data_IF_560054471622
#
_entry.id   IF_560054471622
#
_cell.length_a   1.000
_cell.length_b   1.000
_cell.length_c   1.000
_cell.angle_alpha   90.00
_cell.angle_beta   90.00
_cell.angle_gamma   90.00
#
_symmetry.space_group_name_H-M   'P 1'
#
loop_
_entity.id
_entity.type
_entity.pdbx_description
1 polymer ?
#
# COMPACT_ATOMS: atom_id res chain seq x y z
N UNK A 1 16.49 -3.52 26.94
CA UNK A 1 15.50 -3.19 25.85
C UNK A 1 15.21 -4.01 25.29
N UNK A 2 13.75 -4.48 25.11
CA UNK A 2 13.26 -5.52 24.99
C UNK A 2 12.88 -6.16 23.68
N UNK A 3 12.73 -4.74 22.81
CA UNK A 3 12.55 -5.15 21.73
C UNK A 3 13.06 -3.67 20.95
N UNK A 4 13.82 -4.05 19.91
CA UNK A 4 14.82 -2.72 19.38
C UNK A 4 14.38 -3.02 17.80
N UNK A 5 13.87 -1.71 17.26
CA UNK A 5 13.15 -1.56 15.43
C UNK A 5 14.33 -1.14 14.95
N UNK A 6 14.88 -1.62 13.76
CA UNK A 6 15.73 -0.85 12.46
C UNK A 6 15.21 -0.41 11.77
N UNK A 7 15.67 0.58 11.08
CA UNK A 7 14.55 1.55 10.05
C UNK A 7 14.94 0.63 9.11
N UNK A 8 15.58 -0.39 8.58
CA UNK A 8 15.70 -1.24 7.42
C UNK A 8 14.26 -2.25 7.69
N UNK A 9 14.28 -2.61 9.12
CA UNK A 9 13.16 -3.33 9.52
C UNK A 9 11.30 -2.61 8.98
N UNK A 10 11.83 -1.35 9.38
CA UNK A 10 10.83 -0.64 9.24
C UNK A 10 10.45 -0.15 7.70
N UNK A 11 11.71 -0.14 6.75
CA UNK A 11 11.41 -0.29 5.26
C UNK A 11 10.81 -1.19 4.51
N UNK A 12 11.37 -2.39 5.05
CA UNK A 12 10.90 -3.79 4.78
C UNK A 12 9.17 -4.28 4.76
N UNK A 13 9.02 -3.57 6.24
CA UNK A 13 7.51 -3.34 6.15
C UNK A 13 6.73 -2.85 5.08
N UNK A 14 7.18 -1.54 5.16
CA UNK A 14 6.25 -0.49 3.89
C UNK A 14 6.72 -1.00 2.45
N UNK A 15 7.89 -1.73 2.18
CA UNK A 15 7.86 -2.29 0.98
C UNK A 15 6.82 -3.38 0.98
N UNK A 16 6.56 -4.47 1.77
CA UNK A 16 5.82 -5.70 2.01
C UNK A 16 4.55 -4.88 1.81
N UNK A 17 4.56 -4.26 2.12
CA UNK A 17 2.29 -3.24 2.12
C UNK A 17 2.35 -3.31 0.82
N UNK A 18 3.62 -2.39 0.22
CA UNK A 18 3.51 -1.85 -1.09
C UNK A 18 3.33 -2.85 -2.42
N UNK A 19 4.10 -3.40 -1.98
CA UNK A 19 3.58 -5.01 -2.90
C UNK A 19 2.48 -6.01 -2.40
N UNK A 20 2.14 -6.15 -1.86
CA UNK A 20 0.41 -6.54 -0.96
C UNK A 20 -0.13 -6.01 -2.23
N UNK A 21 -0.53 -4.41 -1.94
CA UNK A 21 -1.23 -3.63 -2.71
C UNK A 21 -1.39 -4.09 -4.37
N UNK A 22 0.01 -3.97 -4.21
CA UNK A 22 0.04 -3.66 -5.83
C UNK A 22 -0.70 -5.34 -6.47
N UNK A 23 -0.37 -6.24 -5.82
CA UNK A 23 -0.73 -7.52 -5.79
C UNK A 23 -2.36 -7.34 -6.07
N UNK A 24 -2.88 -7.25 -5.48
CA UNK A 24 -4.92 -7.48 -4.59
C UNK A 24 -5.08 -6.09 -6.33
N UNK A 25 -4.47 -5.27 -6.27
CA UNK A 25 -4.90 -4.41 -7.48
C UNK A 25 -4.62 -5.28 -8.89
N UNK A 26 -3.89 -5.25 -9.29
CA UNK A 26 -3.48 -6.58 -10.37
C UNK A 26 -4.71 -7.33 -10.44
N UNK A 27 -4.83 -8.10 -9.07
CA UNK A 27 -5.67 -9.62 -8.49
C UNK A 27 -7.37 -9.27 -9.03
N UNK A 28 -7.59 -7.87 -8.77
CA UNK A 28 -9.17 -6.90 -8.67
C UNK A 28 -9.30 -6.59 -10.00
N UNK A 29 -8.09 -6.34 -11.05
CA UNK A 29 -7.94 -5.76 -12.28
C UNK A 29 -8.10 -4.15 -12.23
N UNK A 30 -7.41 -3.52 -11.20
CA UNK A 30 -7.78 -2.00 -11.32
C UNK A 30 -6.22 -1.66 -11.99
N UNK A 31 -6.12 -1.05 -12.46
CA UNK A 31 -4.71 0.09 -13.25
C UNK A 31 -4.48 0.80 -11.59
N UNK A 32 -3.37 1.68 -11.63
CA UNK A 32 -3.03 2.50 -10.48
C UNK A 32 -3.95 3.64 -10.77
N UNK A 33 -4.11 4.40 -12.26
CA UNK A 33 -5.29 5.15 -12.27
C UNK A 33 -6.79 4.80 -12.02
N UNK A 34 -7.09 3.97 -11.90
CA UNK A 34 -8.54 3.04 -11.56
C UNK A 34 -8.63 3.29 -9.87
N UNK A 35 -7.69 2.66 -9.09
CA UNK A 35 -7.35 2.88 -7.84
C UNK A 35 -7.67 4.24 -7.22
N UNK A 36 -6.99 5.27 -7.56
CA UNK A 36 -6.47 6.88 -7.50
C UNK A 36 -8.14 7.45 -7.54
N UNK A 37 -8.74 7.29 -8.66
CA UNK A 37 -10.26 7.74 -8.83
C UNK A 37 -11.21 7.24 -7.95
N UNK A 38 -11.12 5.62 -7.99
CA UNK A 38 -11.88 5.14 -6.73
C UNK A 38 -11.35 5.70 -5.30
N UNK A 39 -10.06 5.59 -4.97
CA UNK A 39 -9.87 6.50 -4.02
C UNK A 39 -10.46 8.22 -3.59
N UNK A 40 -10.85 8.73 -4.32
CA UNK A 40 -11.24 9.81 -4.52
C UNK A 40 -10.03 11.29 -5.25
N UNK A 41 -9.04 9.88 -5.40
CA UNK A 41 -7.42 11.18 -5.45
C UNK A 41 -7.23 11.47 -6.95
N UNK A 42 -7.01 13.38 -6.28
CA UNK A 42 -7.03 13.72 -7.92
C UNK A 42 -5.89 13.10 -8.76
N UNK A 43 -4.67 12.54 -8.23
CA UNK A 43 -3.39 12.65 -8.91
C UNK A 43 -3.17 10.96 -8.47
N UNK A 44 -2.15 10.12 -9.36
CA UNK A 44 -1.87 8.58 -9.38
C UNK A 44 -0.49 8.54 -8.75
N UNK A 45 -0.09 10.07 -8.42
CA UNK A 45 1.36 9.72 -7.11
C UNK A 45 1.29 9.06 -6.55
N UNK A 46 0.59 9.11 -5.56
CA UNK A 46 0.32 8.93 -4.24
C UNK A 46 0.33 6.70 -4.49
N UNK A 47 -0.07 6.33 -5.49
CA UNK A 47 -0.42 4.84 -6.04
C UNK A 47 1.18 4.40 -6.43
N UNK A 48 1.59 5.22 -7.68
CA UNK A 48 2.86 5.43 -8.10
C UNK A 48 3.95 5.22 -7.71
N UNK A 49 4.01 5.92 -6.03
CA UNK A 49 5.33 6.20 -5.47
C UNK A 49 5.17 4.89 -4.06
N UNK A 50 4.05 4.92 -4.01
CA UNK A 50 3.63 3.91 -2.22
C UNK A 50 3.64 2.56 -2.55
N UNK A 51 3.38 1.99 -4.04
CA UNK A 51 3.53 0.26 -4.12
C UNK A 51 5.37 0.24 -4.54
N UNK A 52 5.89 1.04 -5.06
CA UNK A 52 7.28 0.53 -5.20
C UNK A 52 8.26 1.30 -3.84
N UNK A 53 7.70 1.72 -2.89
CA UNK A 53 8.38 2.46 -2.03
C UNK A 53 9.16 3.74 -2.43
N UNK A 54 8.99 3.93 -3.45
CA UNK A 54 9.88 5.37 -4.25
C UNK A 54 10.24 6.44 -3.18
N UNK A 55 11.40 7.01 -2.88
CA UNK A 55 11.74 8.09 -2.01
C UNK A 55 10.73 7.58 -0.82
N UNK A 56 10.99 6.70 0.03
CA UNK A 56 10.33 6.40 1.04
C UNK A 56 9.15 6.71 1.18
N UNK A 57 7.84 7.19 0.21
CA UNK A 57 6.60 7.24 0.02
C UNK A 57 5.82 5.60 0.14
N UNK A 58 5.15 5.57 1.27
CA UNK A 58 4.36 4.68 1.78
C UNK A 58 2.61 5.01 2.70
N UNK A 59 2.32 3.94 2.18
CA UNK A 59 0.83 4.51 2.77
C UNK A 59 0.38 4.50 3.88
N UNK A 60 -0.60 5.46 4.58
CA UNK A 60 -1.12 5.51 5.93
C UNK A 60 -1.98 4.53 5.98
N UNK A 61 -2.52 5.09 7.52
CA UNK A 61 -3.53 3.59 7.59
C UNK A 61 -4.79 4.00 6.92
N UNK A 62 -5.21 5.56 6.88
CA UNK A 62 -6.19 5.71 5.96
C UNK A 62 -6.18 5.15 4.35
N UNK A 63 -5.18 5.67 4.29
CA UNK A 63 -4.77 4.82 2.26
C UNK A 63 -5.17 2.96 2.68
N UNK A 64 -4.66 2.45 3.18
CA UNK A 64 -5.16 0.89 3.21
C UNK A 64 -6.46 0.80 3.79
N UNK A 65 -7.06 1.63 4.51
CA UNK A 65 -8.67 1.19 5.06
C UNK A 65 -9.11 1.60 3.59
N UNK A 66 -9.21 2.28 2.93
CA UNK A 66 -10.00 3.04 1.53
C UNK A 66 -9.37 1.92 0.62
N UNK A 67 -7.98 1.62 0.38
CA UNK A 67 -7.74 0.89 -0.61
C UNK A 67 -8.21 -0.77 0.13
N UNK A 68 -7.83 -1.21 1.24
CA UNK A 68 -9.34 -2.47 1.78
C UNK A 68 -10.40 -2.63 1.13
N UNK A 69 -11.65 -1.51 1.33
CA UNK A 69 -12.68 -1.74 0.41
C UNK A 69 -12.66 -1.34 -0.71
N UNK A 70 -12.25 -0.60 -1.12
CA UNK A 70 -12.37 -0.77 -2.91
C UNK A 70 -11.97 -2.30 -3.57
N UNK A 71 -10.77 -2.87 -3.06
CA UNK A 71 -10.34 -4.16 -3.43
C UNK A 71 -10.86 -5.18 -2.86
N UNK A 72 -11.94 -4.84 -1.83
CA UNK A 72 -12.54 -6.09 -1.38
C UNK A 72 -11.92 -6.88 -0.62
N UNK A 73 -10.76 -6.65 -0.19
CA UNK A 73 -10.09 -7.44 0.59
C UNK A 73 -9.60 -7.12 1.80
N UNK A 74 -9.60 -8.01 3.09
CA UNK A 74 -9.48 -7.61 4.76
C UNK A 74 -7.83 -6.46 4.39
N UNK A 75 -7.65 -5.69 5.67
CA UNK A 75 -6.66 -4.21 5.42
C UNK A 75 -5.29 -5.63 6.13
N UNK A 76 -5.61 -6.61 6.79
CA UNK A 76 -4.47 -7.18 7.35
C UNK A 76 -3.73 -7.79 6.12
N UNK A 77 -4.42 -8.09 5.23
CA UNK A 77 -3.89 -8.81 3.91
C UNK A 77 -2.40 -7.91 3.18
N UNK A 78 -2.20 -6.59 3.39
CA UNK A 78 -1.36 -5.75 3.39
C UNK A 78 -0.27 -5.97 4.12
N UNK A 79 -0.38 -6.91 5.02
CA UNK A 79 1.01 -6.82 5.89
C UNK A 79 1.52 -8.62 6.02
N UNK A 80 1.06 -8.91 5.02
CA UNK A 80 1.37 -11.05 5.20
C UNK A 80 2.73 -10.68 4.33
N UNK A 81 3.88 -11.37 4.58
CA UNK A 81 4.91 -11.78 3.90
C UNK A 81 4.96 -12.71 2.92
#
# INVERSE_FOLDING_TARGET
>A
MKYEFSDEEIKELYKTIGKNVKKYRIEKGYTQLDLTYEMGNKSVSLISACEPYTNGKHFNIEHLYKISKILDVPICNFFEK
#
